data_IF_628996950692
#
_entry.id   IF_628996950692
#
_cell.length_a   1.000
_cell.length_b   1.000
_cell.length_c   1.000
_cell.angle_alpha   90.00
_cell.angle_beta   90.00
_cell.angle_gamma   90.00
#
_symmetry.space_group_name_H-M   'P 1'
#
loop_
_entity.id
_entity.type
_entity.pdbx_description
1 polymer ?
#
# COMPACT_ATOMS: atom_id res chain seq x y z
N UNK A 1 17.00 -0.19 -6.77
CA UNK A 1 15.91 -0.73 -5.64
C UNK A 1 14.98 -0.55 -5.26
N UNK A 2 14.10 -1.83 -5.07
CA UNK A 2 13.02 -2.27 -4.57
C UNK A 2 11.85 -1.16 -3.72
N UNK A 3 11.13 -0.69 -3.72
CA UNK A 3 10.16 -0.43 -2.28
C UNK A 3 8.88 -1.39 -1.62
N UNK A 4 9.52 -2.35 -2.14
CA UNK A 4 8.90 -3.48 -1.97
C UNK A 4 9.86 -4.53 -0.81
N UNK A 5 11.23 -4.56 -0.62
CA UNK A 5 11.81 -5.25 0.50
C UNK A 5 12.19 -4.48 1.84
N UNK A 6 11.18 -4.96 2.35
CA UNK A 6 11.21 -3.99 3.95
C UNK A 6 11.97 -5.92 4.73
N UNK A 7 12.98 -5.66 5.76
CA UNK A 7 13.60 -6.38 6.33
C UNK A 7 12.79 -7.26 7.55
N UNK A 8 12.88 -8.40 6.91
CA UNK A 8 12.33 -9.10 8.21
C UNK A 8 12.40 -8.60 9.47
N UNK A 9 13.43 -8.38 10.10
CA UNK A 9 13.60 -7.60 11.45
C UNK A 9 12.85 -6.60 11.97
N UNK A 10 11.88 -6.00 10.59
CA UNK A 10 11.01 -4.78 10.69
C UNK A 10 9.65 -5.45 11.61
N UNK A 11 9.24 -6.46 11.10
CA UNK A 11 8.35 -7.61 11.67
C UNK A 11 7.99 -7.41 12.92
N UNK A 12 6.60 -7.95 13.68
CA UNK A 12 6.86 -8.28 15.06
C UNK A 12 7.33 -10.09 14.97
N UNK A 13 7.43 -10.48 15.88
CA UNK A 13 7.84 -12.17 15.74
C UNK A 13 6.78 -12.92 15.07
N UNK A 14 5.36 -11.87 15.44
CA UNK A 14 4.26 -13.06 14.96
C UNK A 14 3.24 -12.45 13.68
N UNK A 15 4.29 -12.01 12.89
CA UNK A 15 3.95 -11.00 11.79
C UNK A 15 4.81 -11.90 10.29
N UNK A 16 4.25 -11.71 9.22
CA UNK A 16 4.67 -12.49 8.28
C UNK A 16 3.80 -11.75 6.91
N UNK A 17 4.66 -11.68 5.62
CA UNK A 17 4.59 -10.82 4.78
C UNK A 17 3.73 -11.69 4.06
N UNK A 18 2.56 -10.77 3.54
CA UNK A 18 1.55 -11.09 2.37
C UNK A 18 1.89 -10.87 0.70
N UNK A 19 1.36 -10.31 -0.08
CA UNK A 19 1.25 -9.60 -1.29
C UNK A 19 1.39 -8.21 -1.20
N UNK A 20 2.56 -7.80 -1.65
CA UNK A 20 2.65 -6.42 -2.33
C UNK A 20 2.33 -5.97 -3.28
N UNK A 21 2.80 -4.95 -4.14
CA UNK A 21 2.34 -4.32 -5.42
C UNK A 21 3.01 -2.88 -5.39
N UNK A 22 3.88 -2.29 -6.05
CA UNK A 22 4.96 -1.71 -6.48
C UNK A 22 4.33 -0.79 -7.56
N UNK A 23 4.12 0.30 -7.34
CA UNK A 23 3.88 1.30 -8.83
C UNK A 23 4.10 2.84 -8.53
N UNK A 24 3.47 3.56 -9.20
CA UNK A 24 3.03 5.07 -9.19
C UNK A 24 1.86 5.46 -8.17
N UNK A 25 2.17 5.62 -6.88
CA UNK A 25 1.15 6.36 -6.07
C UNK A 25 0.83 7.56 -6.07
N UNK A 26 -0.74 7.94 -6.40
CA UNK A 26 -1.27 9.30 -6.56
C UNK A 26 -1.76 9.70 -5.10
N UNK A 27 -1.09 10.46 -4.69
CA UNK A 27 -0.91 11.41 -2.90
C UNK A 27 -0.21 12.94 -3.07
N UNK A 28 -1.01 13.53 -2.73
CA UNK A 28 -1.29 15.12 -3.04
C UNK A 28 -0.25 15.43 -1.74
N UNK A 29 1.08 15.93 -2.07
CA UNK A 29 2.19 16.56 -1.21
C UNK A 29 2.40 17.87 -1.68
N UNK A 30 2.29 18.77 -0.76
CA UNK A 30 3.18 20.14 -1.49
C UNK A 30 3.79 20.27 -3.41
N UNK A 31 1.90 20.29 -3.61
CA UNK A 31 1.81 20.36 -5.22
C UNK A 31 2.14 19.59 -6.26
N UNK A 32 2.82 18.14 -5.51
CA UNK A 32 3.60 16.88 -6.66
C UNK A 32 2.21 16.10 -6.14
N UNK A 33 1.65 15.12 -6.74
CA UNK A 33 0.91 14.56 -6.93
C UNK A 33 0.97 12.59 -6.96
N UNK A 34 2.55 12.55 -7.97
CA UNK A 34 2.74 11.14 -7.79
C UNK A 34 4.26 10.79 -7.45
N UNK A 35 4.42 9.70 -6.62
CA UNK A 35 5.69 8.77 -6.44
C UNK A 35 5.79 7.51 -6.69
N UNK A 36 7.29 7.36 -6.82
CA UNK A 36 7.12 6.02 -6.83
C UNK A 36 6.53 5.38 -5.24
N UNK A 37 6.19 4.10 -5.20
CA UNK A 37 5.59 3.63 -4.09
C UNK A 37 4.96 2.43 -4.19
N UNK A 38 5.25 1.38 -3.08
CA UNK A 38 4.67 0.63 -3.23
C UNK A 38 3.27 0.58 -1.38
N UNK A 39 2.80 -0.50 -1.91
CA UNK A 39 1.81 -1.00 -0.79
C UNK A 39 2.14 -2.57 -0.34
N UNK A 40 2.65 -2.81 0.79
CA UNK A 40 2.85 -3.86 1.10
C UNK A 40 1.87 -4.40 2.07
N UNK A 41 1.98 -5.47 1.97
CA UNK A 41 0.85 -6.22 3.16
C UNK A 41 1.61 -7.07 3.94
N UNK A 42 1.28 -7.45 5.87
CA UNK A 42 1.19 -8.37 6.31
C UNK A 42 0.11 -9.09 6.75
N UNK A 43 0.17 -10.20 7.46
CA UNK A 43 -0.52 -10.46 8.21
C UNK A 43 -1.59 -9.73 9.44
N UNK A 44 -0.82 -8.67 10.02
CA UNK A 44 -1.33 -7.68 11.03
C UNK A 44 -1.46 -6.49 10.39
N UNK A 45 -1.10 -5.91 9.20
CA UNK A 45 -1.20 -4.28 8.69
C UNK A 45 -0.66 -4.31 7.62
N UNK A 46 -1.24 -3.18 6.76
CA UNK A 46 -0.79 -2.68 5.59
C UNK A 46 0.84 -1.81 5.85
N UNK A 47 1.81 -1.47 4.76
CA UNK A 47 2.69 -0.52 5.01
C UNK A 47 2.66 -0.30 3.50
N UNK A 48 2.33 0.97 3.77
CA UNK A 48 2.90 1.90 2.35
C UNK A 48 4.15 2.52 2.59
N UNK A 49 5.00 2.32 1.54
CA UNK A 49 6.03 3.22 1.63
C UNK A 49 6.49 3.83 -0.11
N UNK A 50 6.86 4.86 -0.04
CA UNK A 50 6.72 6.24 -0.94
C UNK A 50 8.49 6.49 -0.70
N UNK A 51 8.69 6.96 -2.21
CA UNK A 51 10.47 7.56 -2.09
C UNK A 51 10.30 9.05 -2.91
N UNK A 52 10.25 10.21 -1.93
CA UNK A 52 9.80 11.20 -1.80
C UNK A 52 11.49 11.63 -2.06
N UNK A 53 12.09 11.58 -4.01
CA UNK A 53 13.42 12.10 -3.73
C UNK A 53 14.50 11.44 -3.44
N UNK A 54 14.48 10.22 -3.01
CA UNK A 54 15.50 9.48 -2.62
C UNK A 54 15.13 9.33 -1.44
N UNK A 55 14.35 10.11 -0.26
CA UNK A 55 13.97 9.98 1.31
C UNK A 55 13.07 8.87 0.92
N UNK A 56 13.11 7.69 1.84
CA UNK A 56 12.12 6.49 2.43
C UNK A 56 11.04 7.52 3.11
N UNK A 57 9.72 7.80 2.37
CA UNK A 57 8.34 8.00 3.78
C UNK A 57 7.88 6.72 3.89
N UNK A 58 7.62 6.51 5.47
CA UNK A 58 6.73 4.87 5.46
C UNK A 58 5.34 5.66 6.27
N UNK A 59 4.45 5.05 5.93
CA UNK A 59 3.03 4.66 6.63
C UNK A 59 2.66 3.58 6.87
N UNK A 60 1.85 3.30 7.87
CA UNK A 60 1.73 2.02 8.51
C UNK A 60 -0.16 2.34 8.72
N UNK A 61 -0.72 1.03 8.10
CA UNK A 61 -2.48 1.29 8.27
C UNK A 61 -2.68 -0.12 9.11
N UNK A 62 -3.65 -0.26 10.14
CA UNK A 62 -3.89 -1.32 10.64
C UNK A 62 -5.47 -1.42 9.78
N UNK A 63 -5.91 -2.87 9.37
CA UNK A 63 -6.98 -3.30 8.60
C UNK A 63 -7.71 -2.73 9.19
N UNK A 64 -8.29 -2.48 10.48
CA UNK A 64 -9.61 -2.04 10.76
C UNK A 64 -9.64 -0.45 10.31
N UNK A 65 -8.84 0.23 9.75
CA UNK A 65 -9.06 1.34 9.73
C UNK A 65 -8.63 1.55 8.16
N UNK A 66 -9.18 0.60 6.73
CA UNK A 66 -9.21 0.76 5.85
C UNK A 66 -10.85 0.86 5.89
N UNK A 67 -11.76 0.85 4.98
CA UNK A 67 -12.78 0.82 4.80
C UNK A 67 -12.97 -0.33 3.37
N UNK A 68 -11.97 0.21 2.11
CA UNK A 68 -12.52 -0.64 1.06
C UNK A 68 -11.36 -0.92 0.77
N UNK A 69 -10.94 -1.35 -0.24
CA UNK A 69 -9.81 -1.69 -1.48
C UNK A 69 -10.66 -2.67 -2.44
N UNK A 70 -9.77 -2.03 -3.61
CA UNK A 70 -10.46 -2.52 -5.02
C UNK A 70 -9.39 -1.89 -6.20
N UNK A 71 -9.63 -2.74 -6.78
CA UNK A 71 -9.31 -1.89 -8.75
C UNK A 71 -9.69 -2.07 -9.63
N UNK A 72 -9.71 -0.98 -10.17
CA UNK A 72 -10.17 -0.89 -11.68
C UNK A 72 -9.73 -0.63 -12.87
N UNK A 73 -10.13 0.07 -14.24
CA UNK A 73 -9.16 0.40 -15.02
C UNK A 73 -8.47 1.60 -15.32
N UNK A 74 -8.49 1.92 -13.84
CA UNK A 74 -7.36 3.16 -13.12
C UNK A 74 -6.03 2.78 -12.36
N UNK A 75 -6.49 0.94 -11.56
CA UNK A 75 -5.59 1.38 -10.69
C UNK A 75 -6.20 0.76 -9.67
N UNK A 76 -5.39 0.42 -8.68
CA UNK A 76 -5.57 -0.14 -6.92
C UNK A 76 -5.35 0.83 -6.39
N UNK A 77 -6.76 0.81 -5.65
CA UNK A 77 -7.50 2.18 -4.52
C UNK A 77 -7.61 0.94 -3.25
N UNK A 78 -6.98 2.34 -1.87
CA UNK A 78 -7.56 2.04 -0.36
C UNK A 78 -8.24 3.13 -0.48
N UNK A 79 -9.72 3.21 0.02
CA UNK A 79 -10.27 3.43 0.97
C UNK A 79 -10.43 4.17 2.36
N UNK A 80 -10.06 4.88 3.11
CA UNK A 80 -10.33 4.76 4.47
C UNK A 80 -11.59 5.63 4.71
N UNK A 81 -11.96 5.23 6.17
CA UNK A 81 -13.42 6.12 6.39
C UNK A 81 -13.72 7.50 5.88
N UNK A 82 -15.02 7.80 5.94
CA UNK A 82 -15.46 8.74 5.38
C UNK A 82 -14.55 10.27 6.08
N UNK A 83 -14.29 11.04 5.24
CA UNK A 83 -13.29 11.89 5.41
C UNK A 83 -11.91 12.37 5.50
N UNK A 84 -11.46 10.94 5.36
CA UNK A 84 -10.05 10.15 5.26
C UNK A 84 -9.37 10.28 4.16
N UNK A 85 -10.53 10.28 3.01
CA UNK A 85 -10.07 10.32 1.40
C UNK A 85 -9.88 8.53 1.19
N UNK A 86 -8.55 8.86 -0.03
CA UNK A 86 -8.68 7.39 -0.73
C UNK A 86 -6.90 7.56 -1.29
N UNK A 87 -6.26 6.44 -1.36
CA UNK A 87 -5.34 6.50 -1.91
C UNK A 87 -4.86 5.43 -3.06
N UNK A 88 -4.68 5.96 -4.19
CA UNK A 88 -4.58 4.99 -4.95
C UNK A 88 -3.26 5.02 -5.52
N UNK A 89 -2.71 3.34 -5.99
CA UNK A 89 -1.48 3.25 -7.12
C UNK A 89 -1.87 2.52 -8.07
N UNK A 90 -1.33 3.19 -9.17
CA UNK A 90 -1.94 2.89 -10.64
C UNK A 90 -0.04 3.07 -11.62
N UNK A 91 -0.44 2.55 -12.65
CA UNK A 91 1.34 2.34 -13.41
C UNK A 91 1.99 1.24 -12.49
N UNK A 92 1.12 -0.23 -12.02
CA UNK A 92 1.99 -1.25 -11.23
C UNK A 92 3.12 -2.00 -12.51
N UNK A 93 4.11 -1.94 -11.47
CA UNK A 93 5.49 -1.95 -12.06
C UNK A 93 5.94 -3.60 -11.79
N UNK A 94 5.47 -3.94 -10.16
CA UNK A 94 5.95 -5.09 -9.86
C UNK A 94 4.60 -5.54 -8.85
N UNK A 95 4.18 -7.00 -9.11
CA UNK A 95 3.23 -7.31 -8.04
C UNK A 95 1.96 -7.76 -8.61
N UNK A 96 0.81 -8.20 -7.94
CA UNK A 96 -0.14 -8.72 -8.56
C UNK A 96 -1.65 -8.29 -7.95
N UNK A 97 -2.04 -6.82 -8.17
CA UNK A 97 -3.65 -6.28 -7.85
C UNK A 97 -4.41 -6.91 -7.76
N UNK A 98 -4.55 -8.29 -8.01
CA UNK A 98 -6.00 -8.79 -7.63
C UNK A 98 -5.51 -9.60 -6.51
N UNK A 99 -4.41 -10.09 -6.36
CA UNK A 99 -3.79 -11.22 -5.32
C UNK A 99 -3.95 -10.24 -4.03
N UNK A 100 -3.62 -9.20 -3.87
CA UNK A 100 -3.38 -8.44 -3.26
C UNK A 100 -4.80 -7.73 -2.80
N UNK A 101 -5.64 -7.19 -3.61
CA UNK A 101 -6.81 -6.88 -3.08
C UNK A 101 -7.95 -8.10 -2.50
N UNK A 102 -7.89 -9.35 -2.70
CA UNK A 102 -8.55 -10.17 -2.21
C UNK A 102 -7.93 -10.47 -0.92
N UNK A 103 -6.41 -10.49 -1.01
CA UNK A 103 -5.81 -10.96 0.36
C UNK A 103 -6.16 -9.44 1.43
N UNK A 104 -5.80 -8.50 1.28
CA UNK A 104 -6.73 -7.16 2.15
C UNK A 104 -8.02 -7.44 2.24
N UNK A 105 -8.70 -7.80 1.42
CA UNK A 105 -10.47 -7.82 1.34
C UNK A 105 -10.51 -9.24 2.43
N UNK A 106 -9.52 -10.41 2.78
CA UNK A 106 -10.18 -11.28 3.33
C UNK A 106 -9.62 -10.82 5.03
N UNK A 107 -8.67 -9.59 5.31
CA UNK A 107 -8.42 -8.78 6.44
C UNK A 107 -9.14 -7.46 6.73
N UNK A 108 -10.30 -7.67 6.11
CA UNK A 108 -11.18 -6.18 6.29
C UNK A 108 -12.23 -7.42 6.93
N UNK A 109 -12.67 -8.38 6.65
CA UNK A 109 -13.77 -9.26 7.64
C UNK A 109 -14.89 -9.35 6.28
#
# INVERSE_FOLDING_TARGET
MSLINISESELYPTESFGPAVEGTLIYNVQGQAEWEGAFITTNERLIMNVNMNGEAYRRVFDYKDIKDVYQNEHGLFIEFPEGMGKIALVETKTGNEETFVEYVKKKLG
#
